data_IF_660497453575
#
_entry.id   IF_660497453575
#
_cell.length_a   1.000
_cell.length_b   1.000
_cell.length_c   1.000
_cell.angle_alpha   90.00
_cell.angle_beta   90.00
_cell.angle_gamma   90.00
#
_symmetry.space_group_name_H-M   'P 1'
#
loop_
_entity.id
_entity.type
_entity.pdbx_description
1 polymer ?
#
# COMPACT_ATOMS: atom_id res chain seq x y z
N UNK A 1 18.30 -3.97 2.01
CA UNK A 1 17.11 -3.91 1.81
C UNK A 1 17.24 -3.50 0.28
N UNK A 2 16.33 -3.92 -0.45
CA UNK A 2 16.18 -3.39 -2.13
C UNK A 2 14.78 -3.03 -2.51
N UNK A 3 14.58 -2.00 -2.15
CA UNK A 3 12.83 -1.81 -2.50
C UNK A 3 12.87 -1.44 -3.97
N UNK A 4 11.83 -1.75 -4.44
CA UNK A 4 11.32 -1.56 -6.21
C UNK A 4 10.35 -1.25 -6.63
N UNK A 5 10.20 0.24 -6.84
CA UNK A 5 9.40 0.37 -7.29
C UNK A 5 8.35 0.34 -8.58
N UNK A 6 7.09 -0.23 -8.74
CA UNK A 6 6.59 -0.44 -10.14
C UNK A 6 5.29 0.06 -10.35
N UNK A 7 5.77 0.70 -11.66
CA UNK A 7 4.85 1.61 -12.53
C UNK A 7 3.43 2.10 -11.56
N UNK A 8 2.82 3.45 -11.76
CA UNK A 8 1.69 4.27 -11.50
C UNK A 8 0.87 3.55 -12.71
N UNK A 9 0.02 2.37 -12.71
CA UNK A 9 -1.27 2.38 -13.66
C UNK A 9 -2.07 3.40 -13.17
N UNK A 10 -2.91 4.49 -13.81
CA UNK A 10 -4.29 5.25 -13.16
C UNK A 10 -4.86 4.53 -12.02
N UNK A 11 -4.10 5.43 -10.60
CA UNK A 11 -4.92 4.95 -9.33
C UNK A 11 -4.41 3.44 -9.01
N UNK A 12 -3.67 3.00 -8.93
CA UNK A 12 -2.37 2.17 -8.23
C UNK A 12 -0.92 2.06 -8.25
N UNK A 13 -0.42 1.97 -7.01
CA UNK A 13 0.86 2.26 -6.67
C UNK A 13 0.99 0.73 -6.22
N UNK A 14 2.21 0.19 -6.19
CA UNK A 14 2.98 -0.88 -5.61
C UNK A 14 4.54 -0.90 -5.28
N UNK A 15 4.54 -0.67 -3.86
CA UNK A 15 5.82 -1.12 -3.05
C UNK A 15 5.94 -2.42 -2.80
N UNK A 16 7.62 -3.20 -3.23
CA UNK A 16 7.73 -3.96 -3.17
C UNK A 16 8.89 -4.52 -2.81
N UNK A 17 9.23 -5.21 -1.76
CA UNK A 17 10.16 -5.68 -0.39
C UNK A 17 10.33 -6.96 -0.96
N UNK A 18 11.53 -7.32 -1.48
CA UNK A 18 12.02 -8.41 -1.46
C UNK A 18 13.00 -9.18 -0.47
N UNK A 19 12.49 -10.45 0.47
CA UNK A 19 12.86 -10.42 1.50
C UNK A 19 13.86 -12.52 0.63
N UNK A 20 14.44 -12.72 1.92
CA UNK A 20 14.88 -14.03 1.56
C UNK A 20 14.09 -15.45 1.39
N UNK A 21 12.86 -15.19 1.71
CA UNK A 21 12.01 -15.50 1.93
C UNK A 21 10.33 -15.98 0.60
N UNK A 22 10.83 -14.65 -0.61
CA UNK A 22 9.74 -13.63 -1.35
C UNK A 22 9.57 -12.97 -1.43
N UNK A 23 8.41 -12.12 -1.42
CA UNK A 23 8.22 -10.64 -2.03
C UNK A 23 6.97 -10.25 -1.28
N UNK A 24 7.05 -9.11 -0.41
CA UNK A 24 6.07 -8.51 0.40
C UNK A 24 5.87 -7.08 -0.42
N UNK A 25 4.49 -7.17 -0.55
CA UNK A 25 4.01 -5.93 -1.50
C UNK A 25 3.00 -5.39 -1.14
N UNK A 26 3.16 -4.26 -0.81
CA UNK A 26 2.12 -3.20 -0.11
C UNK A 26 1.51 -2.27 -1.25
N UNK A 27 0.21 -2.88 -1.76
CA UNK A 27 -0.78 -2.01 -3.17
C UNK A 27 -2.14 -1.07 -2.64
N UNK A 28 -1.35 0.32 -2.73
CA UNK A 28 -2.52 1.35 -2.50
C UNK A 28 -2.88 1.41 -3.90
N UNK A 29 -4.59 1.18 -3.85
CA UNK A 29 -5.66 1.42 -4.86
C UNK A 29 -6.36 2.75 -5.31
N UNK A 30 -6.53 4.11 -5.83
CA UNK A 30 -7.14 5.02 -5.89
C UNK A 30 -8.28 4.48 -6.95
N UNK A 31 -9.85 3.96 -6.41
CA UNK A 31 -11.28 3.21 -7.16
C UNK A 31 -11.35 5.04 -7.94
N UNK A 32 -11.18 4.39 -9.65
CA UNK A 32 -11.60 5.95 -10.08
C UNK A 32 -13.58 6.29 -9.95
N UNK A 33 -13.81 5.17 -9.50
CA UNK A 33 -15.47 5.01 -9.46
C UNK A 33 -15.72 6.05 -7.86
N UNK A 34 -14.51 5.93 -7.04
CA UNK A 34 -14.79 6.38 -5.77
C UNK A 34 -13.52 6.93 -5.60
N UNK A 35 -13.70 8.44 -5.54
CA UNK A 35 -12.27 9.57 -5.12
C UNK A 35 -12.17 9.65 -3.56
N UNK A 36 -13.47 9.12 -2.85
CA UNK A 36 -13.41 9.24 -1.10
C UNK A 36 -12.68 8.22 -0.92
N UNK A 37 -12.36 7.63 -1.12
CA UNK A 37 -11.61 6.31 -0.76
C UNK A 37 -10.37 5.53 -1.10
N UNK A 38 -9.39 4.74 -0.35
CA UNK A 38 -8.37 4.34 -0.83
C UNK A 38 -8.28 3.25 -0.25
N UNK A 39 -8.01 2.18 -1.55
CA UNK A 39 -7.74 0.36 -0.88
C UNK A 39 -6.45 0.29 -0.60
N UNK A 40 -6.08 -0.06 0.78
CA UNK A 40 -4.92 -0.73 0.80
C UNK A 40 -4.96 -2.14 0.90
N UNK A 41 -3.69 -3.04 0.47
CA UNK A 41 -3.37 -4.17 0.70
C UNK A 41 -2.28 -4.47 0.67
N UNK A 42 -2.12 -5.42 1.30
CA UNK A 42 -0.76 -6.07 1.72
C UNK A 42 -0.77 -7.71 1.29
N UNK A 43 0.18 -8.00 0.16
CA UNK A 43 0.32 -9.53 -0.42
C UNK A 43 1.96 -9.66 0.10
N UNK A 44 2.35 -10.98 0.44
CA UNK A 44 2.97 -11.51 0.70
C UNK A 44 3.16 -12.70 0.04
N UNK A 45 4.21 -13.11 -1.16
CA UNK A 45 4.12 -13.91 -2.14
C UNK A 45 4.95 -14.39 -1.52
N UNK A 46 5.57 -16.50 -0.67
CA UNK A 46 6.52 -16.99 -0.30
C UNK A 46 6.52 -18.56 -1.45
N UNK A 47 7.46 -18.63 -1.40
CA UNK A 47 7.72 -19.99 -2.36
C UNK A 47 6.51 -21.33 -2.25
N UNK A 48 5.77 -20.81 -1.10
CA UNK A 48 4.45 -22.04 -0.47
C UNK A 48 3.24 -21.54 -0.65
N UNK A 49 3.06 -20.21 -1.69
CA UNK A 49 2.23 -19.45 -2.23
C UNK A 49 1.66 -18.22 -1.51
N UNK A 50 0.93 -17.53 -2.21
CA UNK A 50 0.18 -15.72 -2.46
C UNK A 50 -0.59 -15.99 -1.03
N UNK A 51 -0.65 -14.99 -0.09
CA UNK A 51 -1.65 -14.84 0.87
C UNK A 51 -1.67 -13.01 0.45
N UNK A 52 -2.89 -13.36 0.39
CA UNK A 52 -3.42 -11.55 0.73
C UNK A 52 -3.99 -11.49 2.28
N UNK A 53 -3.32 -10.00 2.91
CA UNK A 53 -4.18 -9.24 3.80
C UNK A 53 -5.47 -9.04 3.42
N UNK A 54 -6.57 -8.99 4.46
CA UNK A 54 -7.80 -8.38 4.01
C UNK A 54 -7.07 -7.07 3.27
N UNK A 55 -8.11 -6.41 2.50
CA UNK A 55 -8.25 -5.15 2.14
C UNK A 55 -8.34 -4.09 3.04
N UNK A 56 -7.74 -2.69 3.33
CA UNK A 56 -8.22 -1.92 4.16
C UNK A 56 -8.79 -0.82 3.52
N UNK A 57 -10.05 -0.24 3.48
CA UNK A 57 -10.73 0.76 2.96
C UNK A 57 -10.40 2.00 4.01
N UNK A 58 -9.96 3.13 3.28
CA UNK A 58 -9.75 4.42 4.06
C UNK A 58 -10.35 5.60 3.61
N UNK A 59 -11.40 6.36 3.63
CA UNK A 59 -11.87 7.10 2.90
C UNK A 59 -10.92 8.37 3.47
N UNK A 60 -11.46 9.32 2.44
CA UNK A 60 -10.57 11.13 2.81
C UNK A 60 -10.04 11.56 3.67
N UNK A 61 -11.14 11.18 4.99
CA UNK A 61 -11.17 12.18 6.11
C UNK A 61 -10.09 11.13 7.01
N UNK A 62 -10.26 9.86 7.11
CA UNK A 62 -9.39 8.99 7.66
C UNK A 62 -7.57 8.58 7.04
N UNK A 63 -7.54 9.02 5.52
CA UNK A 63 -6.70 9.40 4.97
C UNK A 63 -6.03 10.80 5.44
N UNK A 64 -6.21 11.74 5.62
CA UNK A 64 -5.90 13.00 6.01
C UNK A 64 -5.55 13.22 7.59
N UNK A 65 -6.38 12.38 8.60
CA UNK A 65 -5.92 11.76 10.30
C UNK A 65 -4.19 10.61 9.42
N UNK A 66 -4.56 10.07 9.03
CA UNK A 66 -3.55 9.19 9.14
C UNK A 66 -2.06 9.91 8.73
N UNK A 67 -2.44 10.94 7.13
CA UNK A 67 -1.58 12.44 7.05
C UNK A 67 -0.94 12.89 8.65
N UNK A 68 -1.49 13.48 8.60
CA UNK A 68 -1.69 14.44 10.10
C UNK A 68 -0.63 13.41 11.00
N UNK A 69 -1.12 12.33 11.47
CA UNK A 69 -0.40 11.85 11.78
C UNK A 69 1.33 11.68 11.31
N UNK A 70 1.44 10.83 10.40
CA UNK A 70 2.23 10.83 10.12
C UNK A 70 3.59 11.92 10.23
N UNK A 71 2.60 12.80 9.97
CA UNK A 71 3.80 14.56 9.85
C UNK A 71 4.07 14.54 11.00
N UNK A 72 3.58 14.48 11.87
CA UNK A 72 3.53 14.50 13.75
C UNK A 72 4.75 13.72 14.15
N UNK A 73 5.06 12.66 13.61
CA UNK A 73 5.55 11.26 14.12
C UNK A 73 7.16 11.52 13.00
N UNK A 74 7.62 13.07 12.40
CA UNK A 74 8.50 12.62 11.68
C UNK A 74 8.55 12.01 10.53
N UNK A 75 7.37 11.55 10.26
CA UNK A 75 8.01 10.22 9.04
C UNK A 75 7.35 10.93 7.37
N UNK A 76 7.49 11.97 7.32
CA UNK A 76 7.13 12.51 5.97
C UNK A 76 7.87 13.86 6.27
N UNK A 77 8.74 14.38 5.33
CA UNK A 77 9.33 15.52 5.42
C UNK A 77 8.70 16.55 4.96
#
# INVERSE_FOLDING_TARGET
MKSTFHEVELGKAVVQNATDGGTEQLIVTLPPENRASIQIQIRQNTDGGSTASGTIEISQHGLQQLFDWLREEEALP
#
